data_IF_703080140195
#
_entry.id   IF_703080140195
#
_cell.length_a   1.000
_cell.length_b   1.000
_cell.length_c   1.000
_cell.angle_alpha   90.00
_cell.angle_beta   90.00
_cell.angle_gamma   90.00
#
_symmetry.space_group_name_H-M   'P 1'
#
loop_
_entity.id
_entity.type
_entity.pdbx_description
1 polymer ?
#
# COMPACT_ATOMS: atom_id res chain seq x y z
N UNK A 1 4.24 13.44 21.42
CA UNK A 1 3.87 12.46 20.53
C UNK A 1 4.46 12.08 19.36
N UNK A 2 5.09 10.46 19.52
CA UNK A 2 5.93 10.08 18.33
C UNK A 2 5.18 10.34 16.89
N UNK A 3 5.25 10.35 15.50
CA UNK A 3 5.00 10.64 14.44
C UNK A 3 4.70 9.26 14.01
N UNK A 4 3.80 8.78 13.56
CA UNK A 4 3.68 7.62 12.50
C UNK A 4 4.63 7.16 11.40
N UNK A 5 4.67 5.85 11.32
CA UNK A 5 5.79 5.10 10.64
C UNK A 5 7.12 5.95 10.51
N UNK A 6 7.74 6.38 11.37
CA UNK A 6 8.92 6.79 11.35
C UNK A 6 10.28 6.14 11.12
N UNK A 7 9.85 4.79 12.06
CA UNK A 7 11.36 3.72 11.80
C UNK A 7 12.18 3.50 10.91
N UNK A 8 13.39 3.69 11.16
CA UNK A 8 14.38 3.51 10.10
C UNK A 8 14.08 1.97 9.01
N UNK A 9 14.30 1.93 7.86
CA UNK A 9 13.82 1.34 6.86
C UNK A 9 14.54 -0.45 7.46
N UNK A 10 13.96 -1.51 7.22
CA UNK A 10 14.73 -2.46 7.27
C UNK A 10 15.57 -3.18 5.95
N UNK A 11 15.43 -2.42 5.08
CA UNK A 11 15.88 -2.96 3.49
C UNK A 11 16.89 -1.19 3.27
N UNK A 12 18.41 -1.71 3.06
CA UNK A 12 19.09 -0.96 2.28
C UNK A 12 18.62 -1.73 1.07
N UNK A 13 18.61 -0.07 0.45
CA UNK A 13 17.41 -0.13 -1.22
C UNK A 13 19.01 -0.20 -2.13
N UNK A 14 20.02 -0.13 -1.72
CA UNK A 14 21.51 -0.11 -2.83
C UNK A 14 20.88 0.28 -4.22
N UNK A 15 21.14 1.38 -4.00
CA UNK A 15 20.33 2.09 -5.49
C UNK A 15 21.57 2.30 -6.66
N UNK A 16 23.13 2.00 -6.22
CA UNK A 16 24.26 1.88 -6.54
C UNK A 16 24.46 0.82 -7.49
N UNK A 17 23.95 -0.30 -7.14
CA UNK A 17 23.93 -1.58 -7.85
C UNK A 17 22.85 -1.98 -8.48
N UNK A 18 22.19 -0.87 -9.12
CA UNK A 18 21.18 -1.01 -10.15
C UNK A 18 21.56 -1.12 -11.69
N UNK A 19 22.81 -0.29 -11.74
CA UNK A 19 23.08 0.41 -13.11
C UNK A 19 24.31 -1.04 -13.73
N UNK A 20 24.29 -2.01 -12.47
CA UNK A 20 25.50 -2.88 -13.04
C UNK A 20 24.43 -4.61 -12.84
N UNK A 21 24.46 -4.68 -14.69
CA UNK A 21 23.95 -5.84 -14.68
C UNK A 21 24.54 -7.03 -14.36
N UNK A 22 25.79 -7.26 -14.41
CA UNK A 22 26.67 -8.21 -13.93
C UNK A 22 26.18 -8.27 -12.70
N UNK A 23 26.86 -7.56 -11.82
CA UNK A 23 26.46 -7.51 -10.56
C UNK A 23 25.03 -8.22 -9.75
N UNK A 24 24.07 -7.48 -10.54
CA UNK A 24 22.83 -8.02 -10.19
C UNK A 24 22.14 -9.54 -10.77
N UNK A 25 22.94 -10.43 -11.92
CA UNK A 25 23.30 -11.60 -12.19
C UNK A 25 23.70 -12.46 -11.13
N UNK A 26 25.08 -12.16 -10.70
CA UNK A 26 26.25 -12.32 -9.14
C UNK A 26 25.39 -12.22 -8.22
N UNK A 27 23.94 -11.09 -7.96
CA UNK A 27 23.15 -11.22 -6.56
C UNK A 27 22.05 -12.02 -6.83
N UNK A 28 20.99 -12.38 -7.98
CA UNK A 28 20.18 -13.01 -7.99
C UNK A 28 20.69 -14.93 -7.91
N UNK A 29 21.67 -15.27 -8.13
CA UNK A 29 22.24 -16.42 -7.56
C UNK A 29 22.34 -16.63 -6.37
N UNK A 30 22.33 -16.19 -5.05
CA UNK A 30 22.59 -15.69 -3.77
C UNK A 30 20.82 -15.32 -3.23
N UNK A 31 20.01 -14.72 -3.92
CA UNK A 31 18.96 -13.94 -3.65
C UNK A 31 18.12 -14.37 -2.50
N UNK A 32 17.51 -14.52 -1.86
CA UNK A 32 16.42 -14.55 -1.25
C UNK A 32 14.86 -13.69 -1.86
N UNK A 33 14.77 -14.70 -2.96
CA UNK A 33 13.37 -14.37 -4.01
C UNK A 33 12.03 -14.56 -3.63
N UNK A 34 11.09 -13.14 -3.58
CA UNK A 34 9.73 -13.40 -3.62
C UNK A 34 9.17 -13.39 -4.38
N UNK A 35 8.33 -15.00 -5.19
CA UNK A 35 7.15 -15.16 -5.88
C UNK A 35 6.36 -13.83 -6.12
N UNK A 36 5.89 -13.22 -6.97
CA UNK A 36 4.30 -12.84 -7.22
C UNK A 36 3.57 -12.98 -8.12
N UNK A 37 2.54 -13.30 -8.14
CA UNK A 37 1.56 -13.69 -9.42
C UNK A 37 0.78 -13.29 -9.57
N UNK A 38 0.37 -12.07 -10.47
CA UNK A 38 -0.52 -11.40 -10.48
C UNK A 38 -0.99 -10.70 -9.08
N UNK A 39 -0.37 -9.92 -8.82
CA UNK A 39 -0.62 -9.47 -7.00
C UNK A 39 -0.62 -10.23 -5.92
N UNK A 40 -0.47 -11.84 -6.09
CA UNK A 40 0.14 -12.29 -4.92
C UNK A 40 0.70 -12.77 -4.47
N UNK A 41 1.46 -12.56 -3.64
CA UNK A 41 2.74 -13.09 -3.01
C UNK A 41 3.06 -14.32 -2.61
N UNK A 42 4.02 -15.56 -2.75
CA UNK A 42 4.37 -16.81 -1.91
C UNK A 42 4.18 -16.45 -0.39
N UNK A 43 3.83 -16.99 0.12
CA UNK A 43 3.16 -16.93 1.67
C UNK A 43 3.40 -18.26 2.37
N UNK A 44 3.85 -18.25 3.61
CA UNK A 44 3.87 -19.74 4.65
C UNK A 44 3.20 -19.81 5.59
N UNK A 45 2.06 -19.72 6.40
CA UNK A 45 2.33 -19.79 7.68
C UNK A 45 1.81 -17.97 8.59
N UNK A 46 1.34 -16.97 7.42
CA UNK A 46 1.24 -15.55 7.55
C UNK A 46 2.68 -15.19 7.45
N UNK A 47 3.73 -15.72 7.20
CA UNK A 47 4.59 -15.19 7.24
C UNK A 47 5.28 -15.09 5.23
N UNK A 48 6.81 -14.50 4.45
CA UNK A 48 6.86 -14.55 3.28
C UNK A 48 7.74 -15.80 3.14
N UNK A 49 7.22 -16.20 1.65
CA UNK A 49 7.51 -17.72 1.66
C UNK A 49 8.71 -17.62 0.23
N UNK A 50 10.02 -17.18 0.63
CA UNK A 50 11.10 -16.96 0.06
C UNK A 50 11.54 -18.13 -0.42
N UNK A 51 12.13 -17.79 -2.16
CA UNK A 51 12.09 -18.97 -3.10
C UNK A 51 14.16 -18.60 -3.26
N UNK A 52 14.96 -19.78 -3.77
CA UNK A 52 16.19 -19.34 -4.22
C UNK A 52 16.30 -19.45 -6.29
N UNK A 53 17.44 -19.11 -6.39
CA UNK A 53 17.12 -19.22 -8.08
C UNK A 53 17.35 -20.22 -8.44
N UNK A 54 17.46 -21.49 -7.63
CA UNK A 54 16.96 -23.28 -7.87
C UNK A 54 15.45 -23.30 -8.19
N UNK A 55 15.23 -23.11 -6.85
CA UNK A 55 13.54 -23.08 -6.84
C UNK A 55 12.26 -22.20 -8.17
N UNK A 56 13.11 -20.87 -8.28
CA UNK A 56 12.52 -19.95 -9.39
C UNK A 56 12.75 -21.31 -11.07
N UNK A 57 14.27 -21.70 -11.02
CA UNK A 57 13.91 -22.53 -12.63
C UNK A 57 13.50 -23.41 -12.56
N UNK A 58 12.91 -24.35 -11.23
CA UNK A 58 12.52 -25.67 -11.49
C UNK A 58 11.00 -25.16 -11.48
N UNK A 59 10.72 -23.93 -11.50
CA UNK A 59 9.25 -23.51 -11.16
C UNK A 59 9.20 -22.93 -12.78
N UNK A 60 10.29 -22.23 -13.51
CA UNK A 60 9.83 -21.84 -14.68
C UNK A 60 9.77 -23.65 -15.87
N UNK A 61 10.62 -24.45 -15.67
CA UNK A 61 10.28 -25.35 -16.20
C UNK A 61 9.12 -26.35 -16.35
N UNK A 62 8.41 -25.66 -15.27
CA UNK A 62 7.49 -26.46 -14.87
C UNK A 62 6.08 -26.25 -16.09
N UNK A 63 6.26 -24.90 -16.56
CA UNK A 63 5.55 -24.41 -17.76
C UNK A 63 4.03 -24.02 -17.25
N UNK A 64 3.97 -23.70 -15.88
CA UNK A 64 3.15 -23.14 -14.96
C UNK A 64 2.49 -21.77 -15.20
N UNK A 65 3.98 -20.57 -15.45
CA UNK A 65 3.95 -19.83 -15.28
C UNK A 65 4.63 -18.79 -16.50
N UNK A 66 4.09 -17.40 -17.48
CA UNK A 66 4.36 -17.08 -18.05
C UNK A 66 5.86 -16.62 -17.78
N UNK A 67 6.98 -16.26 -18.83
CA UNK A 67 8.08 -15.54 -18.62
C UNK A 67 7.90 -14.45 -17.71
N UNK A 68 8.18 -14.25 -16.34
CA UNK A 68 8.61 -13.04 -15.45
C UNK A 68 9.71 -12.37 -15.50
N UNK A 69 9.39 -10.83 -14.63
CA UNK A 69 10.35 -10.39 -14.40
C UNK A 69 10.91 -10.74 -12.98
N UNK A 70 12.32 -9.40 -13.18
CA UNK A 70 13.22 -10.03 -11.86
C UNK A 70 13.29 -8.20 -11.72
N UNK A 71 12.67 -8.04 -10.13
CA UNK A 71 13.17 -6.75 -9.68
C UNK A 71 13.95 -6.64 -8.41
N UNK A 72 15.10 -5.68 -8.60
CA UNK A 72 15.86 -6.21 -7.52
C UNK A 72 14.95 -5.12 -6.01
N UNK A 73 14.94 -5.89 -4.94
CA UNK A 73 14.40 -4.89 -3.78
C UNK A 73 15.34 -4.16 -3.33
N UNK A 74 16.67 -4.82 -2.92
CA UNK A 74 17.68 -4.38 -2.42
C UNK A 74 18.53 -5.36 -1.11
N UNK A 75 19.34 -4.88 -0.20
CA UNK A 75 19.46 -6.19 0.34
C UNK A 75 19.70 -6.06 2.29
N UNK A 76 19.86 -6.93 2.78
CA UNK A 76 19.33 -6.72 4.27
C UNK A 76 20.45 -5.97 4.88
N UNK A 77 20.19 -4.68 5.11
CA UNK A 77 21.34 -3.85 6.07
C UNK A 77 22.42 -4.28 6.84
N UNK A 78 22.27 -5.45 7.02
CA UNK A 78 23.41 -6.40 8.04
C UNK A 78 23.84 -7.24 7.72
N UNK A 79 23.59 -8.53 7.11
CA UNK A 79 23.68 -9.37 6.80
C UNK A 79 24.49 -9.61 4.89
N UNK A 80 23.57 -8.23 4.52
CA UNK A 80 23.90 -7.95 3.08
C UNK A 80 23.36 -9.20 1.74
N UNK A 81 22.37 -10.02 2.52
CA UNK A 81 21.55 -10.94 1.50
C UNK A 81 20.31 -10.43 1.00
N UNK A 82 20.64 -10.44 -0.71
CA UNK A 82 20.06 -9.60 -1.56
C UNK A 82 18.95 -10.21 -1.73
N UNK A 83 17.66 -9.62 -1.76
CA UNK A 83 16.05 -9.72 -2.34
C UNK A 83 16.05 -9.25 -3.57
N UNK A 84 14.95 -10.21 -3.59
CA UNK A 84 14.70 -9.82 -5.43
C UNK A 84 12.89 -10.10 -5.34
N UNK A 85 12.15 -9.54 -6.29
CA UNK A 85 11.26 -10.38 -6.75
C UNK A 85 11.07 -10.86 -7.99
N UNK A 86 10.50 -11.94 -8.25
CA UNK A 86 10.31 -12.49 -9.65
C UNK A 86 8.95 -12.18 -9.80
N UNK A 87 8.53 -11.35 -10.80
CA UNK A 87 7.09 -11.18 -10.81
C UNK A 87 6.56 -12.12 -12.18
N UNK A 88 5.58 -12.72 -12.22
CA UNK A 88 4.78 -13.51 -13.17
C UNK A 88 3.06 -13.65 -13.34
N UNK A 89 2.73 -14.22 -14.34
CA UNK A 89 1.93 -14.54 -14.47
C UNK A 89 1.22 -15.85 -14.64
N UNK A 90 -0.04 -16.08 -14.11
CA UNK A 90 -0.44 -17.74 -15.18
C UNK A 90 -0.37 -17.74 -16.50
N UNK A 91 -0.29 -18.41 -17.01
CA UNK A 91 -0.25 -19.00 -18.55
C UNK A 91 -1.79 -19.40 -18.86
N UNK A 92 -2.37 -19.96 -18.23
CA UNK A 92 -3.80 -20.15 -18.90
C UNK A 92 -4.29 -18.71 -17.79
N UNK A 93 -6.18 -18.63 -18.54
CA UNK A 93 -6.61 -17.77 -17.73
C UNK A 93 -7.99 -18.47 -17.32
N UNK A 94 -8.18 -17.91 -15.56
CA UNK A 94 -8.50 -18.20 -14.74
C UNK A 94 -9.85 -17.31 -14.22
N UNK A 95 -11.06 -18.16 -13.45
CA UNK A 95 -11.93 -16.94 -12.98
C UNK A 95 -11.17 -16.86 -11.80
N UNK A 96 -12.28 -15.84 -11.11
CA UNK A 96 -11.64 -15.42 -10.32
C UNK A 96 -11.64 -16.41 -8.66
N UNK A 97 -12.81 -17.33 -8.73
CA UNK A 97 -12.98 -18.28 -8.22
C UNK A 97 -11.84 -19.33 -8.04
N UNK A 98 -11.16 -19.72 -9.32
CA UNK A 98 -10.24 -20.49 -9.56
C UNK A 98 -9.07 -19.98 -9.35
N UNK A 99 -9.06 -18.39 -9.55
CA UNK A 99 -7.64 -18.24 -9.19
C UNK A 99 -7.58 -17.93 -7.32
N UNK A 100 -8.50 -17.72 -6.21
CA UNK A 100 -8.28 -17.94 -5.42
C UNK A 100 -8.27 -19.04 -4.57
N UNK A 101 -8.88 -20.67 -5.53
CA UNK A 101 -8.69 -21.78 -5.05
C UNK A 101 -6.99 -22.67 -5.43
N UNK A 102 -6.65 -21.95 -6.37
CA UNK A 102 -5.28 -22.42 -6.97
C UNK A 102 -4.43 -21.66 -5.93
N UNK A 103 -4.55 -19.87 -5.49
CA UNK A 103 -3.65 -19.48 -4.55
C UNK A 103 -3.89 -20.00 -3.36
N UNK A 104 -4.47 -20.08 -3.04
CA UNK A 104 -4.61 -20.57 -1.42
C UNK A 104 -3.87 -22.51 -1.29
N UNK A 105 -3.93 -23.08 -2.53
CA UNK A 105 -3.35 -24.30 -2.60
C UNK A 105 -1.91 -24.03 -2.93
N UNK A 106 -1.44 -23.10 -3.72
CA UNK A 106 -0.22 -22.83 -3.66
C UNK A 106 0.46 -21.57 -2.64
N UNK A 107 -0.03 -21.74 -1.81
CA UNK A 107 0.82 -20.39 -0.95
C UNK A 107 0.72 -19.16 -0.96
N UNK A 108 -0.40 -18.64 -2.22
CA UNK A 108 -0.02 -17.34 -2.84
C UNK A 108 -1.39 -16.49 -1.80
N UNK A 109 -0.79 -15.19 -1.38
CA UNK A 109 -2.19 -13.91 -0.50
C UNK A 109 -2.04 -13.28 -1.41
N UNK A 110 -3.22 -11.93 -1.40
CA UNK A 110 -2.55 -11.28 -1.04
C UNK A 110 -1.89 -9.87 -0.20
N UNK A 111 -1.46 -8.81 -0.40
CA UNK A 111 -0.45 -8.13 0.37
C UNK A 111 -2.43 -7.90 1.78
N UNK A 112 -3.40 -7.66 1.19
CA UNK A 112 -4.61 -7.39 2.28
C UNK A 112 -4.46 -8.40 2.97
N UNK A 113 -4.21 -9.66 2.46
CA UNK A 113 -5.00 -10.97 2.99
C UNK A 113 -3.59 -10.84 4.56
N UNK A 114 -2.32 -10.98 3.93
CA UNK A 114 -0.95 -10.93 4.78
C UNK A 114 -0.39 -9.58 5.47
N UNK A 115 -0.91 -8.15 5.31
CA UNK A 115 -0.83 -7.35 5.89
C UNK A 115 -0.62 -7.35 7.68
N UNK A 116 -1.31 -7.81 8.16
CA UNK A 116 -1.28 -8.08 9.49
C UNK A 116 -0.63 -9.12 10.07
N UNK A 117 -0.25 -9.98 9.35
CA UNK A 117 0.89 -10.75 10.07
C UNK A 117 2.30 -10.60 9.78
N UNK A 118 2.75 -9.56 9.14
CA UNK A 118 4.30 -9.73 8.36
C UNK A 118 4.76 -9.10 9.35
N UNK A 119 6.53 -9.06 9.00
CA UNK A 119 7.42 -8.06 10.36
C UNK A 119 7.64 -6.95 9.53
N UNK A 120 8.20 -6.25 9.98
CA UNK A 120 8.33 -4.72 9.43
C UNK A 120 9.43 -4.69 8.25
N UNK A 121 10.27 -5.76 7.84
CA UNK A 121 11.36 -5.96 6.83
C UNK A 121 10.40 -6.74 5.76
N UNK A 122 9.26 -7.68 6.43
CA UNK A 122 8.54 -8.55 5.38
C UNK A 122 7.41 -7.44 4.47
N UNK A 123 6.57 -6.61 5.31
CA UNK A 123 6.05 -5.67 4.70
C UNK A 123 6.74 -4.76 4.27
N UNK A 124 7.82 -3.86 4.36
CA UNK A 124 8.84 -3.28 3.61
C UNK A 124 8.86 -4.16 1.58
N UNK A 125 9.60 -5.17 1.79
CA UNK A 125 9.65 -5.96 0.85
C UNK A 125 8.44 -6.04 -0.10
N UNK A 126 7.65 -6.49 0.95
CA UNK A 126 6.08 -6.93 0.12
C UNK A 126 5.44 -5.44 -0.70
N UNK A 127 5.19 -4.61 0.19
CA UNK A 127 5.13 -3.29 -0.28
C UNK A 127 6.10 -2.72 -1.53
N UNK A 128 6.97 -2.88 -1.79
CA UNK A 128 8.14 -2.76 -3.13
C UNK A 128 7.58 -3.91 -3.95
N UNK A 129 7.78 -4.76 -3.84
CA UNK A 129 7.61 -5.97 -4.51
C UNK A 129 5.98 -5.78 -5.71
N UNK A 130 4.63 -5.53 -5.24
CA UNK A 130 3.55 -5.32 -5.08
C UNK A 130 3.49 -3.91 -6.13
N UNK A 131 4.20 -2.87 -5.19
CA UNK A 131 4.45 -1.60 -6.45
C UNK A 131 4.87 -1.70 -7.47
N UNK A 132 6.08 -2.39 -8.01
CA UNK A 132 6.77 -2.42 -8.98
C UNK A 132 5.87 -3.28 -9.80
N UNK A 133 5.56 -4.59 -9.37
CA UNK A 133 4.75 -5.29 -10.49
C UNK A 133 3.57 -4.41 -11.15
N UNK A 134 2.73 -3.82 -10.00
CA UNK A 134 1.48 -2.95 -10.33
C UNK A 134 1.82 -1.64 -11.96
N UNK A 135 3.13 -1.37 -11.31
CA UNK A 135 3.51 -0.46 -12.16
C UNK A 135 3.81 -0.79 -13.55
N UNK A 136 5.36 -2.03 -13.89
CA UNK A 136 5.11 -2.37 -14.53
C UNK A 136 4.26 -3.06 -15.69
N UNK A 137 2.92 -3.76 -15.05
CA UNK A 137 2.24 -4.40 -15.75
C UNK A 137 1.17 -3.15 -16.63
N UNK A 138 1.11 -1.97 -15.76
CA UNK A 138 0.41 -1.02 -16.06
C UNK A 138 0.97 -0.16 -17.23
N UNK A 139 2.20 -0.07 -17.19
CA UNK A 139 2.88 0.65 -18.35
C UNK A 139 3.97 0.29 -19.28
N UNK A 140 3.30 -0.88 -20.08
CA UNK A 140 4.27 -1.73 -20.92
C UNK A 140 4.89 -0.74 -22.13
N UNK A 141 4.47 -0.03 -22.21
CA UNK A 141 4.27 1.29 -23.24
C UNK A 141 4.86 2.51 -23.09
N UNK A 142 5.49 3.39 -24.22
CA UNK A 142 6.38 4.75 -23.20
C UNK A 142 5.28 5.57 -23.65
N UNK A 143 5.11 6.62 -22.68
CA UNK A 143 3.74 7.20 -22.75
C UNK A 143 4.36 8.54 -23.33
N UNK A 144 6.00 8.40 -23.88
CA UNK A 144 6.06 9.50 -25.39
C UNK A 144 6.35 9.45 -26.52
N UNK A 145 6.26 8.23 -26.78
CA UNK A 145 6.12 8.04 -28.47
C UNK A 145 5.11 6.65 -28.90
N UNK A 146 4.34 5.91 -27.69
CA UNK A 146 4.12 4.43 -27.52
C UNK A 146 4.70 3.85 -27.83
N UNK A 147 5.67 3.33 -28.22
CA UNK A 147 6.97 2.55 -28.33
C UNK A 147 6.94 1.13 -27.10
N UNK A 148 7.08 -0.28 -27.37
CA UNK A 148 7.31 -0.69 -25.64
C UNK A 148 8.81 -0.47 -25.13
N UNK A 149 8.81 -0.32 -24.22
CA UNK A 149 9.35 -0.33 -23.11
C UNK A 149 10.01 -2.15 -22.63
N UNK A 150 10.88 -1.76 -22.36
CA UNK A 150 11.72 -2.89 -21.03
C UNK A 150 12.06 -2.66 -19.84
N UNK A 151 12.18 -3.57 -18.93
CA UNK A 151 12.56 -3.50 -17.52
C UNK A 151 13.97 -2.38 -17.30
N UNK A 152 14.28 -2.06 -16.70
CA UNK A 152 15.11 -1.43 -16.76
C UNK A 152 16.07 -1.09 -14.90
N UNK A 153 17.21 -0.82 -14.81
CA UNK A 153 17.62 -0.68 -13.59
C UNK A 153 17.38 -1.43 -12.62
N UNK A 154 17.52 -2.72 -12.47
CA UNK A 154 16.96 -3.77 -11.55
C UNK A 154 15.49 -3.73 -11.39
N UNK A 155 14.63 -3.36 -11.89
CA UNK A 155 13.22 -2.96 -11.99
C UNK A 155 12.73 -1.38 -11.50
N UNK A 156 13.96 -0.89 -11.37
CA UNK A 156 13.42 0.80 -11.03
C UNK A 156 13.12 1.57 -11.97
N UNK A 157 13.25 0.99 -13.21
CA UNK A 157 12.61 2.14 -14.19
C UNK A 157 12.18 1.16 -15.78
N UNK A 158 11.65 1.68 -16.32
CA UNK A 158 11.61 1.19 -18.02
C UNK A 158 12.37 2.05 -18.74
N UNK A 159 12.83 1.63 -19.79
CA UNK A 159 13.91 2.33 -20.99
C UNK A 159 12.91 1.63 -22.48
N UNK A 160 12.56 2.96 -22.99
CA UNK A 160 11.81 3.41 -23.98
C UNK A 160 12.57 2.34 -25.50
N UNK A 161 12.06 1.30 -25.77
CA UNK A 161 12.95 0.89 -27.37
C UNK A 161 13.46 1.52 -28.31
N UNK A 162 12.41 2.33 -28.46
CA UNK A 162 12.02 3.52 -29.95
C UNK A 162 13.03 4.97 -29.41
N UNK A 163 12.75 5.32 -28.56
CA UNK A 163 12.86 7.30 -28.46
C UNK A 163 14.31 6.72 -27.03
N UNK A 164 14.63 5.69 -26.61
CA UNK A 164 15.48 5.64 -25.58
C UNK A 164 14.95 6.57 -24.08
N UNK A 165 14.08 7.04 -24.44
CA UNK A 165 13.66 7.61 -22.75
C UNK A 165 13.17 6.71 -21.85
N UNK A 166 13.93 6.80 -20.47
CA UNK A 166 13.40 6.55 -19.35
C UNK A 166 12.37 6.60 -18.80
N UNK A 167 11.64 6.08 -17.63
CA UNK A 167 10.43 6.45 -17.25
C UNK A 167 11.01 5.61 -15.52
N UNK A 168 9.83 6.16 -14.38
CA UNK A 168 10.45 5.74 -13.27
C UNK A 168 9.01 5.14 -12.58
N UNK A 169 8.58 4.60 -11.62
CA UNK A 169 7.69 4.04 -10.94
C UNK A 169 6.78 5.31 -10.70
N UNK A 170 5.29 5.17 -11.09
CA UNK A 170 4.19 6.18 -10.16
C UNK A 170 4.13 5.81 -9.00
N UNK A 171 3.92 7.12 -7.95
CA UNK A 171 3.29 7.03 -7.13
C UNK A 171 2.21 8.31 -6.58
N UNK A 172 1.04 7.74 -6.49
CA UNK A 172 0.41 8.58 -6.77
C UNK A 172 0.07 9.65 -5.49
N UNK A 173 0.27 10.52 -5.26
CA UNK A 173 -0.53 11.23 -3.19
C UNK A 173 -1.28 11.76 -3.27
N UNK A 174 -1.90 10.94 -1.78
CA UNK A 174 -2.99 11.50 -1.35
C UNK A 174 -2.93 11.47 0.26
N UNK A 175 -4.17 12.71 0.29
CA UNK A 175 -3.90 13.15 2.05
C UNK A 175 -4.99 12.30 2.44
N UNK A 176 -4.47 12.24 4.06
CA UNK A 176 -5.51 11.29 5.02
C UNK A 176 -5.83 12.17 5.90
N UNK A 177 -6.70 12.27 6.42
CA UNK A 177 -7.05 13.41 7.43
C UNK A 177 -7.70 12.96 8.81
N UNK A 178 -7.02 12.89 9.90
CA UNK A 178 -7.52 12.91 10.67
C UNK A 178 -8.29 14.10 11.62
N UNK A 179 -9.61 14.47 11.45
CA UNK A 179 -10.15 15.68 12.44
C UNK A 179 -10.83 15.49 13.55
N UNK A 180 -10.83 16.46 14.06
CA UNK A 180 -10.90 16.74 15.51
C UNK A 180 -11.45 18.17 15.91
N UNK A 181 -12.73 17.63 16.72
CA UNK A 181 -13.54 19.51 17.30
C UNK A 181 -12.33 19.94 18.56
N UNK A 182 -12.60 20.67 19.08
CA UNK A 182 -12.22 21.78 20.13
C UNK A 182 -12.97 20.95 21.09
N UNK A 183 -13.57 19.51 21.61
CA UNK A 183 -13.81 18.90 22.71
C UNK A 183 -12.90 17.40 22.43
N UNK A 184 -12.07 17.54 21.61
CA UNK A 184 -11.43 16.00 21.22
C UNK A 184 -12.31 15.09 20.65
N UNK A 185 -13.22 15.13 19.90
CA UNK A 185 -14.00 14.22 19.75
C UNK A 185 -13.26 13.90 18.01
N UNK A 186 -13.22 12.66 17.30
CA UNK A 186 -12.74 12.45 16.13
C UNK A 186 -14.48 12.58 14.81
N UNK A 187 -14.12 13.35 13.70
CA UNK A 187 -14.92 13.01 12.56
C UNK A 187 -14.88 11.60 11.72
N UNK A 188 -15.43 10.79 11.52
CA UNK A 188 -14.94 9.24 10.78
C UNK A 188 -16.53 9.61 9.66
N UNK A 189 -15.93 8.82 8.59
CA UNK A 189 -16.97 8.89 7.20
C UNK A 189 -17.10 7.72 6.95
N UNK A 190 -18.03 7.43 6.36
CA UNK A 190 -18.47 6.03 5.92
C UNK A 190 -18.52 5.83 3.96
N UNK A 191 -18.66 5.02 4.18
CA UNK A 191 -18.39 5.12 2.42
C UNK A 191 -19.82 3.98 1.79
N UNK A 192 -20.23 4.39 0.54
CA UNK A 192 -21.35 3.04 0.12
C UNK A 192 -21.13 2.08 -0.35
N UNK A 193 -19.96 1.90 -0.72
CA UNK A 193 -19.67 0.61 -0.94
C UNK A 193 -18.77 -0.21 -0.16
N UNK A 194 -18.79 0.09 0.99
CA UNK A 194 -18.46 -0.40 2.40
C UNK A 194 -19.50 -1.15 3.27
N UNK A 195 -19.28 -2.64 3.86
CA UNK A 195 -20.02 -2.70 4.81
C UNK A 195 -20.53 -2.26 5.69
N UNK A 196 -22.08 -2.39 5.80
CA UNK A 196 -22.71 -1.39 7.42
C UNK A 196 -22.03 -1.27 8.50
N UNK A 197 -21.95 0.20 9.20
CA UNK A 197 -21.03 0.41 10.33
C UNK A 197 -19.32 0.17 10.42
N UNK A 198 -19.06 0.69 8.88
CA UNK A 198 -17.34 0.63 8.51
C UNK A 198 -17.39 2.48 8.30
N UNK A 199 -16.37 2.61 9.45
CA UNK A 199 -15.88 4.36 9.25
C UNK A 199 -14.51 4.46 8.82
N UNK A 200 -14.37 5.40 8.46
CA UNK A 200 -12.47 5.87 8.36
C UNK A 200 -12.81 7.23 8.38
N UNK A 201 -11.24 7.83 8.51
CA UNK A 201 -10.72 8.90 8.38
C UNK A 201 -11.03 9.21 6.60
N UNK A 202 -11.17 10.28 6.58
CA UNK A 202 -11.05 11.30 5.21
C UNK A 202 -9.52 11.16 4.57
N UNK A 203 -9.88 10.88 2.92
CA UNK A 203 -8.39 11.08 2.44
C UNK A 203 -9.16 11.31 0.90
N UNK A 204 -8.13 11.71 0.03
CA UNK A 204 -8.03 12.15 -1.37
C UNK A 204 -7.11 12.50 -1.90
N UNK A 205 -6.85 12.93 -3.65
CA UNK A 205 -5.68 12.58 -4.15
C UNK A 205 -5.64 14.50 -4.19
N UNK A 206 -4.04 14.56 -4.62
CA UNK A 206 -3.56 15.87 -4.50
C UNK A 206 -3.90 15.97 -5.94
N UNK A 207 -4.36 17.30 -6.15
CA UNK A 207 -4.33 17.68 -7.30
C UNK A 207 -3.33 18.61 -8.34
N UNK A 208 -2.72 18.72 -9.15
CA UNK A 208 -1.45 19.27 -9.85
C UNK A 208 -1.56 20.68 -9.84
N UNK A 209 -0.50 21.40 -8.73
CA UNK A 209 -0.42 22.94 -8.36
C UNK A 209 -1.23 22.55 -6.87
N UNK A 210 -1.56 21.96 -5.99
CA UNK A 210 -1.77 22.29 -4.67
C UNK A 210 -0.74 21.64 -3.81
N UNK A 211 -0.59 22.04 -2.43
CA UNK A 211 0.60 21.78 -1.92
C UNK A 211 -0.57 20.76 -0.80
N UNK A 212 -0.04 19.72 0.37
CA UNK A 212 -0.89 19.43 0.91
C UNK A 212 -1.99 19.90 1.84
N UNK A 213 -1.28 20.55 2.42
CA UNK A 213 -2.69 21.20 3.35
C UNK A 213 -3.69 22.13 2.15
N UNK A 214 -3.70 22.60 1.21
CA UNK A 214 -4.32 22.78 0.42
C UNK A 214 -6.03 21.64 -0.19
N UNK A 215 -5.07 20.12 -0.38
CA UNK A 215 -5.79 19.08 -0.14
C UNK A 215 -6.49 18.77 0.98
N UNK A 216 -5.74 18.52 1.81
CA UNK A 216 -6.21 18.75 3.51
C UNK A 216 -7.52 19.34 3.63
N UNK A 217 -7.47 20.61 3.01
CA UNK A 217 -8.30 21.49 3.09
C UNK A 217 -9.74 21.51 2.28
N UNK A 218 -9.54 21.36 1.14
CA UNK A 218 -9.97 20.84 -0.05
C UNK A 218 -11.49 19.69 0.27
N UNK A 219 -10.39 18.52 0.67
CA UNK A 219 -10.66 17.06 0.55
C UNK A 219 -11.92 16.61 1.73
N UNK A 220 -11.57 17.94 2.76
CA UNK A 220 -12.45 17.99 4.29
C UNK A 220 -13.58 18.71 4.21
N UNK A 221 -13.59 19.81 3.19
CA UNK A 221 -14.32 20.41 3.07
C UNK A 221 -15.98 19.65 2.11
N UNK A 222 -15.18 19.17 1.05
CA UNK A 222 -16.02 18.29 0.00
C UNK A 222 -16.92 17.46 0.75
N UNK A 223 -15.86 16.29 1.31
CA UNK A 223 -16.53 14.81 1.54
C UNK A 223 -17.39 14.82 3.16
N UNK A 224 -17.43 16.18 4.12
CA UNK A 224 -17.60 16.32 5.57
C UNK A 224 -18.63 17.57 5.31
N UNK A 225 -18.72 18.62 4.30
CA UNK A 225 -18.87 19.92 4.75
C UNK A 225 -18.11 20.68 6.12
N UNK A 226 -17.01 20.17 6.40
CA UNK A 226 -16.66 21.21 7.83
C UNK A 226 -14.94 21.94 7.39
N UNK A 227 -15.10 22.87 7.72
CA UNK A 227 -14.14 23.40 7.48
C UNK A 227 -12.76 23.26 8.66
N UNK A 228 -11.08 23.11 8.51
CA UNK A 228 -10.41 22.86 9.09
C UNK A 228 -8.92 23.68 9.53
N UNK A 229 -8.47 23.94 10.26
CA UNK A 229 -7.52 24.36 10.57
C UNK A 229 -6.32 23.67 11.78
N UNK A 230 -4.95 24.13 11.92
CA UNK A 230 -4.38 23.23 12.44
C UNK A 230 -3.68 22.21 11.75
N UNK A 231 -3.31 21.92 10.67
CA UNK A 231 -3.22 21.22 10.05
C UNK A 231 -1.65 20.87 10.17
N UNK A 232 -1.87 19.43 10.70
CA UNK A 232 -0.52 18.49 11.14
C UNK A 232 -0.31 17.59 10.42
N UNK A 233 0.76 17.24 9.70
CA UNK A 233 1.42 16.33 9.54
C UNK A 233 1.98 15.10 10.31
N UNK A 234 1.08 13.80 10.47
CA UNK A 234 1.36 12.96 11.25
C UNK A 234 2.44 12.19 10.52
N UNK A 235 2.48 11.55 9.20
CA UNK A 235 3.31 10.42 8.83
C UNK A 235 3.37 10.38 7.08
N UNK A 236 3.60 9.06 7.13
CA UNK A 236 3.46 8.60 5.23
C UNK A 236 3.22 7.04 5.55
N UNK A 237 2.48 6.78 4.60
CA UNK A 237 2.11 5.07 4.33
C UNK A 237 2.16 4.62 2.93
N UNK A 238 3.48 4.22 1.90
CA UNK A 238 2.97 3.56 0.96
C UNK A 238 1.50 2.36 0.77
N UNK A 239 0.86 3.17 -0.13
CA UNK A 239 -0.38 2.01 -0.29
C UNK A 239 -0.58 1.59 -1.58
N UNK A 240 0.16 0.47 -2.13
CA UNK A 240 -0.15 0.25 -3.53
C UNK A 240 -0.97 -0.50 -4.03
N UNK A 241 -2.27 0.08 -4.06
CA UNK A 241 -3.46 -0.15 -4.21
C UNK A 241 -4.41 0.57 -5.36
N UNK A 242 -3.93 1.02 -6.44
CA UNK A 242 -2.74 0.55 -7.03
C UNK A 242 -1.41 0.78 -6.87
N UNK A 243 -1.67 2.45 -6.78
CA UNK A 243 0.14 3.22 -6.58
C UNK A 243 0.07 4.46 -5.37
N UNK A 244 -0.60 4.31 -4.58
CA UNK A 244 -0.57 5.62 -3.72
C UNK A 244 0.19 5.83 -2.50
N UNK A 245 0.70 6.97 -2.46
CA UNK A 245 1.12 7.09 -0.97
C UNK A 245 0.45 7.89 -0.23
N UNK A 246 -0.24 7.43 1.33
CA UNK A 246 -1.21 8.17 1.88
C UNK A 246 -0.31 8.92 2.87
N UNK A 247 -0.66 10.40 3.03
CA UNK A 247 0.21 11.35 3.48
C UNK A 247 -0.43 11.96 4.65
N UNK A 248 -0.26 11.69 6.07
CA UNK A 248 -1.61 11.58 7.43
C UNK A 248 -1.31 12.87 7.56
N UNK A 249 -2.18 13.43 8.09
CA UNK A 249 -2.58 14.96 8.68
C UNK A 249 -3.50 14.45 9.84
N UNK A 250 -3.25 15.28 10.85
CA UNK A 250 -4.62 15.85 11.61
C UNK A 250 -5.02 17.47 11.74
N UNK A 251 -5.64 17.70 11.78
CA UNK A 251 -6.42 18.63 11.77
C UNK A 251 -8.12 19.32 12.73
N UNK A 252 -8.08 20.17 12.96
CA UNK A 252 -8.76 21.04 13.91
C UNK A 252 -10.09 21.79 13.22
N UNK A 253 -11.46 21.50 13.60
CA UNK A 253 -12.27 22.24 13.29
C UNK A 253 -13.52 23.04 14.43
N UNK A 254 -13.40 23.86 14.18
CA UNK A 254 -14.44 24.99 14.97
C UNK A 254 -15.70 24.98 14.30
N UNK A 255 -15.98 24.41 13.43
CA UNK A 255 -17.76 24.24 12.90
C UNK A 255 -17.80 22.82 12.99
N UNK A 256 -18.00 22.08 14.17
CA UNK A 256 -18.17 20.48 14.66
C UNK A 256 -19.85 20.34 13.71
N UNK A 257 -21.21 21.27 14.08
CA UNK A 257 -21.75 20.93 13.67
C UNK A 257 -22.77 21.22 12.38
N UNK A 258 -22.12 21.59 11.24
CA UNK A 258 -22.26 21.61 10.07
C UNK A 258 -21.66 19.97 9.27
N UNK A 259 -20.90 19.00 10.19
CA UNK A 259 -20.34 18.04 9.83
C UNK A 259 -21.75 17.47 8.98
N UNK A 260 -22.03 16.89 7.62
CA UNK A 260 -22.51 15.81 6.73
C UNK A 260 -21.76 15.33 5.64
N UNK A 261 -22.27 14.29 5.48
CA UNK A 261 -21.49 13.27 4.36
C UNK A 261 -22.12 14.54 2.80
N UNK A 262 -21.78 14.23 1.65
CA UNK A 262 -21.71 14.79 0.41
C UNK A 262 -22.92 13.87 -0.12
N UNK A 263 -23.16 12.86 -0.02
CA UNK A 263 -24.22 11.71 -0.39
C UNK A 263 -23.39 11.19 -1.62
N UNK A 264 -22.48 11.25 -2.15
CA UNK A 264 -21.77 10.55 -3.11
C UNK A 264 -20.52 9.56 -3.03
N UNK A 265 -19.41 10.06 -2.15
CA UNK A 265 -18.25 9.24 -1.77
C UNK A 265 -18.46 8.93 -0.33
N UNK A 266 -19.07 10.16 0.57
CA UNK A 266 -19.40 9.71 1.93
C UNK A 266 -20.79 10.19 2.34
N UNK A 267 -21.65 9.33 2.38
CA UNK A 267 -23.25 8.79 2.49
C UNK A 267 -23.87 9.03 4.20
N UNK A 268 -22.37 8.68 4.75
CA UNK A 268 -22.63 9.02 6.33
C UNK A 268 -21.52 9.32 7.27
N UNK A 269 -21.90 10.51 8.33
CA UNK A 269 -20.28 11.04 8.96
C UNK A 269 -20.74 10.86 10.54
N UNK A 270 -19.85 10.31 11.22
CA UNK A 270 -20.16 10.63 12.90
C UNK A 270 -18.87 10.75 13.83
N UNK A 271 -19.57 11.62 14.55
CA UNK A 271 -18.31 12.31 15.53
C UNK A 271 -18.55 11.15 16.82
N UNK A 272 -17.24 10.92 17.14
CA UNK A 272 -17.10 9.96 18.60
C UNK A 272 -16.30 10.62 19.42
N UNK A 273 -16.66 10.21 20.50
CA UNK A 273 -15.79 10.57 21.99
C UNK A 273 -15.13 9.23 22.19
N UNK A 274 -13.80 9.14 22.72
CA UNK A 274 -13.30 8.09 23.04
C UNK A 274 -13.71 6.57 23.26
N UNK A 275 -14.72 7.10 24.61
CA UNK A 275 -15.78 6.25 24.99
C UNK A 275 -16.37 5.50 24.09
N UNK A 276 -16.98 6.12 23.01
CA UNK A 276 -18.06 5.91 22.41
C UNK A 276 -17.77 4.67 21.46
N UNK A 277 -16.46 5.43 20.59
CA UNK A 277 -15.44 4.89 19.36
C UNK A 277 -15.06 3.26 20.39
N UNK A 278 -14.55 3.04 21.45
CA UNK A 278 -14.02 2.04 22.48
C UNK A 278 -15.13 1.03 22.29
N UNK A 279 -17.05 1.53 23.09
CA UNK A 279 -17.87 1.10 23.20
C UNK A 279 -18.10 0.55 21.95
N UNK A 280 -18.48 1.05 20.56
CA UNK A 280 -19.06 0.53 19.49
C UNK A 280 -18.40 -0.29 18.19
N UNK A 281 -16.84 0.26 18.79
CA UNK A 281 -15.91 -0.84 18.32
C UNK A 281 -15.68 -2.44 18.85
N UNK A 282 -16.30 -2.56 20.16
CA UNK A 282 -16.21 -3.59 21.32
C UNK A 282 -17.45 -4.27 20.91
N UNK A 283 -18.94 -3.72 20.86
CA UNK A 283 -19.72 -4.57 20.43
C UNK A 283 -19.92 -4.73 19.13
N UNK A 284 -18.73 -4.41 17.79
CA UNK A 284 -18.66 -4.58 16.51
C UNK A 284 -19.92 -3.39 16.02
N UNK A 285 -20.15 -2.39 16.08
CA UNK A 285 -21.12 -1.73 15.62
C UNK A 285 -20.58 -0.85 14.82
N UNK A 286 -19.20 -0.71 15.26
CA UNK A 286 -18.52 -0.09 14.29
C UNK A 286 -17.27 -1.10 13.87
N UNK A 287 -16.84 -1.12 12.97
CA UNK A 287 -15.93 -1.38 11.69
C UNK A 287 -14.81 -0.67 11.80
N UNK A 288 -13.37 -0.20 12.27
CA UNK A 288 -12.79 0.23 12.11
C UNK A 288 -11.97 -0.56 10.82
N UNK A 289 -10.63 0.62 10.10
CA UNK A 289 -10.08 0.51 9.52
C UNK A 289 -8.97 -1.07 9.42
N UNK A 290 -8.62 -1.81 8.61
CA UNK A 290 -7.29 -2.54 9.16
C UNK A 290 -5.93 -2.19 9.73
N UNK A 291 -5.59 -3.00 11.10
CA UNK A 291 -4.51 -2.61 11.51
C UNK A 291 -3.16 -2.00 10.90
N UNK A 292 -2.59 -2.79 9.83
CA UNK A 292 -1.44 -2.07 8.92
C UNK A 292 -2.31 -0.89 8.40
N UNK A 293 -3.72 -0.45 8.51
CA UNK A 293 -3.90 0.78 7.60
C UNK A 293 -2.64 2.06 8.24
N UNK A 294 -2.66 3.53 7.64
CA UNK A 294 -2.47 4.75 8.55
C UNK A 294 -3.59 5.43 9.03
N UNK A 295 -4.80 5.22 8.63
CA UNK A 295 -6.32 5.31 9.16
C UNK A 295 -6.25 4.85 10.19
N UNK A 296 -6.35 3.55 10.63
CA UNK A 296 -5.93 2.79 11.75
C UNK A 296 -5.20 2.93 13.24
N UNK A 297 -3.68 3.51 12.33
CA UNK A 297 -2.75 4.24 13.36
C UNK A 297 -3.06 5.71 13.88
N UNK A 298 -3.69 6.34 12.76
CA UNK A 298 -4.25 7.90 13.27
C UNK A 298 -5.33 7.72 14.31
N UNK A 299 -6.15 6.68 14.30
CA UNK A 299 -7.45 6.85 15.54
C UNK A 299 -6.31 6.05 16.46
N UNK A 300 -6.16 5.06 16.59
CA UNK A 300 -5.38 4.79 17.75
C UNK A 300 -3.98 5.69 18.59
N UNK A 301 -4.02 6.14 17.16
CA UNK A 301 -2.47 7.49 18.22
C UNK A 301 -3.38 8.42 19.26
N UNK A 302 -4.88 8.84 18.34
CA UNK A 302 -5.76 9.86 19.20
C UNK A 302 -6.20 9.12 20.32
N UNK A 303 -6.74 7.63 20.20
CA UNK A 303 -7.46 7.37 21.09
C UNK A 303 -6.58 6.53 22.30
N UNK A 304 -5.08 6.55 22.40
CA UNK A 304 -4.06 6.65 23.01
C UNK A 304 -3.97 4.97 23.42
N UNK A 305 -4.50 4.16 22.87
CA UNK A 305 -4.37 3.02 22.89
C UNK A 305 -4.88 2.22 21.76
N UNK A 306 -4.64 0.61 21.73
CA UNK A 306 -5.21 -0.28 20.47
C UNK A 306 -6.89 0.00 20.62
N UNK A 307 -7.55 -0.11 19.32
CA UNK A 307 -8.97 -0.55 19.45
C UNK A 307 -9.29 -1.64 18.86
N UNK A 308 -10.57 -2.12 19.57
CA UNK A 308 -10.93 -3.63 19.26
C UNK A 308 -11.10 -3.76 17.17
N UNK A 309 -10.73 -5.18 16.95
CA UNK A 309 -11.33 -5.29 15.90
C UNK A 309 -10.27 -5.16 15.01
N UNK A 310 -10.35 -5.06 13.76
CA UNK A 310 -10.15 -4.35 12.10
C UNK A 310 -8.54 -5.61 11.97
N UNK A 311 -8.83 -7.04 12.08
CA UNK A 311 -7.58 -7.80 11.84
C UNK A 311 -7.45 -8.06 10.01
N UNK A 312 -8.66 -7.87 9.73
CA UNK A 312 -8.39 -8.18 7.85
C UNK A 312 -9.20 -7.17 7.73
N UNK A 313 -8.95 -7.23 5.97
CA UNK A 313 -10.06 -6.48 5.04
C UNK A 313 -10.95 -7.65 4.62
N UNK A 314 -12.53 -7.95 4.99
CA UNK A 314 -13.23 -8.50 4.59
C UNK A 314 -14.65 -7.48 4.29
#
# INVERSE_FOLDING_TARGET
MSAINQEPSHIDRAGELRTNTETLELLWSKARILHCVDGRIASRAGALAFQSAADIATMQASGDFAEGSRYFLGQDPISRAPFFAWDTSWKSSHSDEELQKISVARGLATLRELGGSLSGQEMELSLHAIALSNWHRAHPMCPRCGGPTRVDLGGAARLCEVDGSQHHPRTDSAVIVLIKDRNDRILLGHQPVWPEGRYSTFAGFLEPGETFEQCVSREVLEESAVTVSEINYLGSQPWPFPASIMIAFEAVTDNPEVARGDGEEITDVKWFTRAELLAAAGDGSLLLPPTMSVARKMIERWLGQRAPGGETWR
#
